data_IF_314343159728
#
_entry.id   IF_314343159728
#
_cell.length_a   1.000
_cell.length_b   1.000
_cell.length_c   1.000
_cell.angle_alpha   90.00
_cell.angle_beta   90.00
_cell.angle_gamma   90.00
#
_symmetry.space_group_name_H-M   'P 1'
#
loop_
_entity.id
_entity.type
_entity.pdbx_description
1 polymer ?
#
# COMPACT_ATOMS: atom_id res chain seq x y z
N UNK A 1 -32.96 -64.90 -50.94
CA UNK A 1 -33.31 -63.54 -50.78
C UNK A 1 -32.63 -62.61 -48.94
N UNK A 2 -31.53 -62.50 -49.01
CA UNK A 2 -30.44 -61.97 -47.99
C UNK A 2 -31.10 -60.61 -47.66
N UNK A 3 -31.22 -60.47 -46.54
CA UNK A 3 -31.31 -58.87 -45.75
C UNK A 3 -29.97 -57.98 -45.79
N UNK A 4 -29.71 -56.87 -46.42
CA UNK A 4 -29.27 -55.95 -45.81
C UNK A 4 -29.16 -55.68 -44.61
N UNK A 5 -28.04 -55.47 -43.78
CA UNK A 5 -27.58 -55.31 -42.80
C UNK A 5 -26.89 -53.51 -42.79
N UNK A 6 -27.94 -52.53 -42.54
CA UNK A 6 -27.47 -51.25 -42.40
C UNK A 6 -26.69 -50.95 -41.36
N UNK A 7 -25.10 -50.41 -41.63
CA UNK A 7 -24.30 -49.93 -40.87
C UNK A 7 -24.29 -48.73 -40.50
N UNK A 8 -24.97 -48.37 -39.49
CA UNK A 8 -24.87 -46.93 -39.12
C UNK A 8 -23.64 -46.29 -38.70
N UNK A 9 -23.11 -45.05 -39.30
CA UNK A 9 -21.65 -44.53 -38.79
C UNK A 9 -22.15 -43.54 -38.00
N UNK A 10 -22.02 -43.88 -36.53
CA UNK A 10 -21.84 -42.83 -35.55
C UNK A 10 -20.81 -41.75 -35.68
N UNK A 11 -20.60 -40.78 -36.24
CA UNK A 11 -19.63 -39.70 -36.08
C UNK A 11 -19.29 -39.48 -34.71
N UNK A 12 -18.30 -39.35 -33.90
CA UNK A 12 -18.36 -38.76 -32.57
C UNK A 12 -17.83 -37.82 -33.00
N UNK A 13 -18.01 -36.12 -32.80
CA UNK A 13 -17.75 -34.76 -32.59
C UNK A 13 -16.97 -35.01 -31.47
N UNK A 14 -15.28 -34.69 -31.09
CA UNK A 14 -14.45 -34.38 -30.33
C UNK A 14 -14.68 -32.62 -30.33
N UNK A 15 -15.63 -32.57 -29.38
CA UNK A 15 -15.33 -30.75 -28.87
C UNK A 15 -14.37 -31.05 -28.14
N UNK A 16 -13.09 -30.28 -29.00
CA UNK A 16 -11.82 -30.11 -28.02
C UNK A 16 -12.20 -28.59 -27.19
N UNK A 17 -12.17 -28.43 -25.73
CA UNK A 17 -12.67 -27.12 -25.39
C UNK A 17 -11.17 -26.94 -24.89
N UNK A 18 -10.43 -25.87 -25.74
CA UNK A 18 -9.67 -25.51 -24.81
C UNK A 18 -9.55 -24.87 -24.28
N UNK A 19 -9.18 -25.23 -22.87
CA UNK A 19 -8.91 -24.61 -21.50
C UNK A 19 -7.34 -23.30 -21.78
N UNK A 20 -7.59 -22.44 -22.25
CA UNK A 20 -6.69 -21.22 -22.18
C UNK A 20 -6.62 -20.51 -20.62
N UNK A 21 -5.37 -20.75 -20.47
CA UNK A 21 -5.09 -20.53 -19.05
C UNK A 21 -5.45 -18.86 -18.51
N UNK A 22 -6.07 -18.81 -17.45
CA UNK A 22 -6.82 -17.06 -17.87
C UNK A 22 -5.72 -16.42 -17.03
N UNK A 23 -4.81 -15.33 -18.39
CA UNK A 23 -3.53 -14.57 -17.94
C UNK A 23 -4.40 -13.90 -16.97
N UNK A 24 -4.23 -13.23 -16.09
CA UNK A 24 -4.27 -12.36 -14.39
C UNK A 24 -4.07 -10.81 -15.60
N UNK A 25 -4.99 -10.40 -16.08
CA UNK A 25 -4.78 -9.09 -16.61
C UNK A 25 -3.96 -7.88 -15.46
N UNK A 26 -2.81 -7.84 -15.66
CA UNK A 26 -1.78 -6.90 -14.44
C UNK A 26 -2.05 -5.45 -15.45
N UNK A 27 -2.27 -4.67 -14.33
CA UNK A 27 -2.44 -2.92 -14.27
C UNK A 27 -3.04 -2.11 -15.37
N UNK A 28 -4.31 -2.85 -15.28
CA UNK A 28 -5.07 -2.11 -16.18
C UNK A 28 -5.28 -0.71 -15.61
N UNK A 29 -5.18 0.54 -16.61
CA UNK A 29 -5.21 1.49 -16.38
C UNK A 29 -6.21 2.50 -15.61
N UNK A 30 -7.52 2.03 -15.47
CA UNK A 30 -8.48 2.30 -14.66
C UNK A 30 -8.08 2.19 -13.14
N UNK A 31 -7.77 1.32 -12.81
CA UNK A 31 -7.16 0.55 -11.41
C UNK A 31 -6.10 1.22 -10.92
N UNK A 32 -4.95 1.21 -11.99
CA UNK A 32 -3.75 2.56 -11.61
C UNK A 32 -3.75 3.74 -11.64
N UNK A 33 -4.89 4.15 -12.36
CA UNK A 33 -5.42 5.62 -11.70
C UNK A 33 -6.22 5.72 -10.81
N UNK A 34 -6.83 4.79 -10.21
CA UNK A 34 -7.60 4.69 -8.95
C UNK A 34 -6.67 4.39 -7.74
N UNK A 35 -6.21 3.72 -7.84
CA UNK A 35 -5.07 3.36 -6.96
C UNK A 35 -3.79 5.14 -6.78
N UNK A 36 -3.75 5.67 -8.00
CA UNK A 36 -3.46 6.88 -7.97
C UNK A 36 -3.91 8.07 -7.04
N UNK A 37 -4.95 8.04 -7.37
CA UNK A 37 -6.05 8.83 -6.41
C UNK A 37 -5.93 8.67 -4.66
N UNK A 38 -5.66 7.41 -4.78
CA UNK A 38 -5.63 7.27 -3.17
C UNK A 38 -4.15 7.55 -2.73
N UNK A 39 -3.51 7.12 -3.58
CA UNK A 39 -2.03 7.87 -2.76
C UNK A 39 -2.19 9.91 -2.97
N UNK A 40 -3.20 10.04 -3.98
CA UNK A 40 -2.46 11.62 -3.86
C UNK A 40 -3.63 12.16 -2.86
N UNK A 41 -4.60 11.43 -2.69
CA UNK A 41 -5.48 11.58 -1.45
C UNK A 41 -4.87 11.75 -0.14
N UNK A 42 -4.05 10.25 0.02
CA UNK A 42 -3.32 10.44 1.21
C UNK A 42 -2.48 11.62 2.10
N UNK A 43 -1.49 11.77 0.42
CA UNK A 43 -0.54 13.23 0.54
C UNK A 43 -1.19 14.25 1.03
N UNK A 44 -2.81 14.93 0.51
CA UNK A 44 -3.10 15.83 0.21
C UNK A 44 -4.19 16.20 1.57
N UNK A 45 -4.49 14.53 2.17
CA UNK A 45 -5.16 14.65 3.74
C UNK A 45 -3.98 14.92 4.55
N UNK A 46 -2.98 14.58 4.53
CA UNK A 46 -1.91 15.48 5.56
C UNK A 46 -1.93 16.58 5.29
N UNK A 47 -1.27 17.42 4.12
CA UNK A 47 -1.23 18.45 4.01
C UNK A 47 -2.42 19.49 4.59
N UNK A 48 -3.43 19.21 4.65
CA UNK A 48 -4.62 19.64 4.31
C UNK A 48 -5.30 19.02 6.07
N UNK A 49 -4.97 18.82 6.86
CA UNK A 49 -5.09 18.16 8.12
C UNK A 49 -6.34 17.50 7.86
N UNK A 50 -7.05 16.68 6.96
CA UNK A 50 -8.07 16.20 6.47
C UNK A 50 -8.02 14.96 6.94
N UNK A 51 -8.44 14.35 8.89
CA UNK A 51 -8.52 13.72 9.16
C UNK A 51 -9.88 12.34 8.48
N UNK A 52 -10.85 12.93 8.06
CA UNK A 52 -11.87 12.30 7.75
C UNK A 52 -11.74 11.69 6.20
N UNK A 53 -10.83 12.29 5.45
CA UNK A 53 -10.37 11.60 4.19
C UNK A 53 -9.53 10.62 4.05
N UNK A 54 -8.54 11.01 5.08
CA UNK A 54 -7.17 10.32 5.10
C UNK A 54 -7.38 8.68 5.96
N UNK A 55 -8.37 8.53 6.67
CA UNK A 55 -8.95 7.72 8.01
C UNK A 55 -10.07 6.76 6.47
N UNK A 56 -10.58 7.11 5.32
CA UNK A 56 -11.26 6.48 4.47
C UNK A 56 -10.50 5.70 3.44
N UNK A 57 -9.26 6.09 3.55
CA UNK A 57 -8.28 5.43 2.41
C UNK A 57 -7.74 4.01 3.37
N UNK A 58 -8.05 3.33 4.08
CA UNK A 58 -7.78 2.48 4.66
C UNK A 58 -8.90 1.78 4.90
N UNK A 59 -8.58 0.18 5.01
CA UNK A 59 -10.03 -0.82 4.82
C UNK A 59 -10.74 -0.80 5.95
N UNK A 60 -9.74 -0.05 7.43
CA UNK A 60 -10.94 -1.07 8.44
C UNK A 60 -10.76 0.63 9.59
N UNK A 61 -11.26 1.33 10.45
CA UNK A 61 -11.01 2.12 11.20
C UNK A 61 -10.65 1.37 12.47
N UNK A 62 -10.78 0.25 12.57
CA UNK A 62 -9.85 -0.68 13.63
C UNK A 62 -8.61 -0.77 13.27
N UNK A 63 -7.53 -0.10 14.15
CA UNK A 63 -6.01 -0.12 13.63
C UNK A 63 -5.61 -1.48 13.51
N UNK A 64 -5.77 -2.10 14.19
CA UNK A 64 -5.20 -3.46 14.38
C UNK A 64 -5.48 -4.52 13.40
N UNK A 65 -6.28 -4.30 12.12
CA UNK A 65 -6.88 -4.24 11.10
C UNK A 65 -5.58 -4.14 9.92
N UNK A 66 -5.21 -2.99 10.36
CA UNK A 66 -4.00 -2.60 9.05
C UNK A 66 -2.93 -2.35 10.07
N UNK A 67 -2.00 -3.25 9.07
CA UNK A 67 -0.34 -3.09 9.54
C UNK A 67 0.36 -2.14 8.92
N UNK A 68 0.94 -1.17 10.16
CA UNK A 68 1.42 0.01 10.20
C UNK A 68 3.15 -0.11 10.74
N UNK A 69 3.77 -0.14 10.08
CA UNK A 69 5.46 -0.42 10.95
C UNK A 69 6.64 0.15 9.92
N UNK A 70 6.83 1.04 11.06
CA UNK A 70 8.53 1.68 11.03
C UNK A 70 9.19 0.22 11.25
N UNK A 71 10.20 0.65 10.47
CA UNK A 71 12.11 0.02 10.57
C UNK A 71 12.96 1.58 10.16
N UNK A 72 13.66 1.27 11.43
CA UNK A 72 14.72 2.48 11.76
C UNK A 72 15.72 1.72 11.09
N UNK A 73 16.49 2.70 10.50
CA UNK A 73 17.99 2.36 10.36
C UNK A 73 19.34 1.88 11.10
N UNK A 74 20.12 1.63 11.15
CA UNK A 74 21.08 0.86 12.08
C UNK A 74 21.69 2.31 12.98
N UNK A 75 21.62 3.69 12.05
CA UNK A 75 22.27 4.81 12.84
C UNK A 75 21.32 5.16 14.18
N UNK A 76 19.67 4.96 13.52
CA UNK A 76 18.89 5.78 14.30
C UNK A 76 18.61 4.69 15.73
N UNK A 77 18.97 3.35 15.18
CA UNK A 77 18.44 2.35 16.49
C UNK A 77 19.72 2.63 17.10
N UNK A 78 21.06 2.98 17.04
CA UNK A 78 22.17 2.92 17.32
C UNK A 78 21.86 4.29 18.40
N UNK A 79 21.67 5.30 18.27
CA UNK A 79 21.21 6.74 18.71
C UNK A 79 20.19 6.15 20.21
N UNK A 80 19.43 5.77 19.70
CA UNK A 80 17.90 5.19 20.52
C UNK A 80 18.44 4.61 21.80
N UNK A 81 19.61 3.43 21.17
CA UNK A 81 19.95 2.24 22.27
C UNK A 81 20.50 3.57 23.48
N UNK A 82 21.65 4.65 23.37
CA UNK A 82 21.98 5.35 24.50
C UNK A 82 20.85 5.82 25.47
N UNK A 83 20.03 5.38 24.83
CA UNK A 83 18.81 5.78 26.10
C UNK A 83 17.59 4.76 26.20
N UNK A 84 17.55 4.35 25.12
CA UNK A 84 16.43 2.67 25.29
C UNK A 84 17.34 1.22 25.03
N UNK A 85 17.86 1.03 25.66
CA UNK A 85 18.77 -0.30 25.30
C UNK A 85 17.97 -1.44 24.90
N UNK A 86 16.90 -1.83 24.78
CA UNK A 86 15.85 -2.51 24.14
C UNK A 86 15.46 -1.93 22.50
N UNK A 87 15.83 -0.44 22.20
CA UNK A 87 15.46 -0.51 20.32
C UNK A 87 16.08 -1.57 19.60
N UNK A 88 15.45 -1.69 19.02
CA UNK A 88 15.62 -2.25 17.69
C UNK A 88 14.87 -1.50 16.08
N UNK A 89 15.54 -2.46 15.25
CA UNK A 89 14.93 -2.06 13.77
C UNK A 89 13.24 -1.88 13.56
N UNK A 90 12.90 -2.73 13.71
CA UNK A 90 11.55 -2.51 13.47
C UNK A 90 10.81 -2.13 15.13
N UNK A 91 10.25 -0.95 14.38
CA UNK A 91 9.85 -0.29 15.78
C UNK A 91 8.23 -0.85 16.81
N UNK A 92 8.26 -1.22 17.90
CA UNK A 92 6.80 -1.64 17.75
C UNK A 92 6.29 -1.17 19.24
N UNK A 93 5.69 0.15 18.94
CA UNK A 93 4.79 0.75 19.92
C UNK A 93 3.44 0.46 19.67
N UNK A 94 2.70 0.15 20.39
CA UNK A 94 1.29 -0.01 20.10
C UNK A 94 0.54 0.66 19.98
N UNK A 95 0.69 1.59 20.15
CA UNK A 95 -0.57 3.30 20.03
C UNK A 95 0.82 3.98 18.40
N UNK A 96 1.65 3.18 17.82
CA UNK A 96 1.79 3.31 16.58
C UNK A 96 1.03 2.83 15.40
N UNK A 97 0.09 3.40 15.02
CA UNK A 97 -1.02 3.45 13.98
C UNK A 97 -1.30 4.62 13.22
N UNK A 98 -2.00 4.12 11.87
CA UNK A 98 -2.16 5.21 11.04
C UNK A 98 -3.18 6.21 11.97
N UNK A 99 -4.11 5.77 12.41
CA UNK A 99 -5.34 6.44 13.36
C UNK A 99 -3.99 8.00 14.12
N UNK A 100 -3.56 7.12 15.07
CA UNK A 100 -2.32 7.84 15.87
C UNK A 100 -1.38 9.14 15.33
N UNK A 101 -1.42 8.66 13.84
CA UNK A 101 -0.36 9.50 13.10
C UNK A 101 -1.38 10.94 13.09
N UNK A 102 -2.52 10.45 12.07
CA UNK A 102 -3.28 11.81 12.19
C UNK A 102 -3.87 12.54 13.07
N UNK A 103 -4.05 11.67 13.70
CA UNK A 103 -4.66 12.33 15.14
C UNK A 103 -2.96 13.54 15.80
N UNK A 104 -2.62 13.24 15.68
CA UNK A 104 -0.94 14.14 15.58
C UNK A 104 -0.25 15.14 14.56
N UNK A 105 -1.03 14.54 13.95
CA UNK A 105 -1.39 15.12 12.30
C UNK A 105 -2.01 16.34 12.43
N UNK A 106 -3.12 16.35 12.62
CA UNK A 106 -3.99 17.60 12.73
C UNK A 106 -4.70 18.22 14.29
N UNK A 107 -3.80 17.51 15.33
CA UNK A 107 -3.30 18.49 16.22
C UNK A 107 -3.33 20.36 16.12
N UNK A 108 -3.71 20.87 17.00
CA UNK A 108 -3.72 22.53 16.68
C UNK A 108 -1.83 23.45 16.45
N UNK A 109 -1.13 22.51 17.36
CA UNK A 109 0.41 22.85 17.66
C UNK A 109 0.97 21.88 16.53
N UNK A 110 0.11 21.27 15.92
CA UNK A 110 1.17 20.56 14.81
C UNK A 110 2.15 21.03 14.31
N UNK A 111 2.38 22.13 13.40
CA UNK A 111 2.74 23.02 12.75
C UNK A 111 2.51 22.96 11.37
N UNK A 112 3.37 22.37 10.40
CA UNK A 112 2.77 22.22 8.48
C UNK A 112 3.67 20.60 9.08
N UNK A 113 3.44 19.59 8.21
CA UNK A 113 3.41 18.40 7.76
C UNK A 113 3.24 18.26 6.35
N UNK A 114 4.02 17.49 6.07
CA UNK A 114 3.88 17.37 4.05
C UNK A 114 4.72 15.94 4.20
N UNK A 115 4.20 14.94 3.07
CA UNK A 115 4.81 14.18 2.82
C UNK A 115 5.46 13.91 1.32
N UNK A 116 6.50 14.14 0.77
CA UNK A 116 6.96 14.00 -0.69
C UNK A 116 7.34 12.86 -1.09
N UNK A 117 6.48 12.38 -2.19
CA UNK A 117 6.44 11.19 -2.55
C UNK A 117 7.44 11.13 -4.37
N UNK A 118 8.39 10.61 -4.49
CA UNK A 118 9.16 10.32 -5.60
C UNK A 118 9.50 8.16 -6.05
N UNK A 119 9.18 8.61 -7.51
CA UNK A 119 9.60 7.26 -8.26
C UNK A 119 8.27 6.08 -7.56
N UNK A 120 7.06 7.13 -7.93
CA UNK A 120 5.90 6.18 -7.52
C UNK A 120 5.47 5.20 -8.66
N UNK A 121 5.79 3.88 -8.01
CA UNK A 121 5.55 2.27 -8.88
C UNK A 121 4.18 1.64 -7.98
N UNK A 122 3.42 1.33 -9.20
CA UNK A 122 2.29 0.90 -8.53
C UNK A 122 1.96 -0.47 -9.91
N UNK A 123 1.71 -2.13 -9.12
CA UNK A 123 1.13 -3.03 -9.76
C UNK A 123 0.06 -3.57 -9.18
N UNK A 124 -0.61 -4.11 -10.15
CA UNK A 124 -2.11 -4.63 -9.52
C UNK A 124 -2.59 -5.63 -10.33
N UNK A 125 -3.47 -6.94 -10.35
CA UNK A 125 -3.93 -7.55 -10.76
C UNK A 125 -5.75 -7.62 -10.83
N UNK A 126 -5.84 -6.16 -10.95
CA UNK A 126 -7.34 -5.64 -10.29
C UNK A 126 -7.62 -6.27 -8.96
N UNK A 127 -7.55 -6.99 -7.99
CA UNK A 127 -7.88 -7.74 -6.73
C UNK A 127 -7.38 -7.13 -5.69
N UNK A 128 -5.88 -7.26 -5.62
CA UNK A 128 -4.63 -6.60 -4.69
C UNK A 128 -3.71 -5.97 -5.62
N UNK A 129 -3.02 -4.92 -4.90
CA UNK A 129 -2.10 -4.01 -5.30
C UNK A 129 -0.85 -3.89 -4.50
N UNK A 130 0.07 -3.55 -4.70
CA UNK A 130 1.32 -2.74 -4.05
C UNK A 130 1.57 -1.47 -4.74
N UNK A 131 2.05 -0.85 -4.00
CA UNK A 131 2.70 0.58 -4.18
C UNK A 131 3.92 0.93 -3.62
N UNK A 132 5.11 1.27 -4.23
CA UNK A 132 6.18 1.84 -3.68
C UNK A 132 6.74 2.61 -4.41
N UNK A 133 7.27 3.64 -3.28
CA UNK A 133 7.68 4.74 -3.57
C UNK A 133 8.89 5.62 -2.33
N UNK A 134 9.91 6.01 -2.80
CA UNK A 134 10.79 7.01 -2.02
C UNK A 134 9.47 7.90 -1.88
N UNK A 135 10.32 8.30 -0.19
CA UNK A 135 9.52 9.86 0.80
C UNK A 135 10.12 10.27 1.13
N UNK A 136 10.13 11.95 1.51
CA UNK A 136 10.47 12.78 2.60
C UNK A 136 9.63 13.54 3.62
N UNK A 137 9.91 13.45 4.82
CA UNK A 137 8.56 13.90 5.87
C UNK A 137 9.25 15.42 5.54
N UNK A 138 8.47 16.57 5.44
CA UNK A 138 8.95 17.98 5.86
C UNK A 138 7.90 18.64 6.85
N UNK A 139 8.67 18.88 8.00
CA UNK A 139 8.34 19.48 8.99
C UNK A 139 8.04 21.16 8.87
N UNK A 140 7.29 21.82 8.67
CA UNK A 140 7.56 23.71 8.45
C UNK A 140 8.32 23.53 7.23
N UNK A 141 9.00 22.61 6.25
CA UNK A 141 9.29 23.26 5.57
C UNK A 141 10.91 22.52 5.35
N UNK A 142 11.21 22.02 6.33
CA UNK A 142 12.71 21.20 6.59
C UNK A 142 12.46 19.53 6.41
N UNK A 143 13.34 19.17 6.00
CA UNK A 143 13.50 17.59 5.84
C UNK A 143 13.45 16.84 7.62
N UNK A 144 12.71 16.33 8.41
CA UNK A 144 12.73 15.70 9.46
C UNK A 144 13.06 14.06 9.31
N UNK A 145 12.77 13.71 8.09
CA UNK A 145 13.33 12.20 7.69
C UNK A 145 13.12 11.79 6.59
N UNK A 146 13.48 10.43 5.77
CA UNK A 146 13.27 10.19 4.32
C UNK A 146 13.52 8.67 4.90
N UNK A 147 12.90 7.71 3.59
CA UNK A 147 13.23 6.43 3.33
C UNK A 147 12.22 5.66 2.43
N UNK A 148 11.98 4.63 2.28
CA UNK A 148 11.18 4.22 1.29
C UNK A 148 9.95 3.35 1.99
N UNK A 149 9.12 3.33 1.08
CA UNK A 149 7.12 3.48 1.67
C UNK A 149 6.71 2.49 0.74
N UNK A 150 6.17 1.22 1.56
CA UNK A 150 5.78 0.07 0.69
C UNK A 150 4.14 -0.33 1.44
N UNK A 151 3.11 0.12 0.23
CA UNK A 151 1.69 0.05 0.63
C UNK A 151 1.19 -1.48 0.31
N UNK A 152 -0.01 -2.40 0.46
CA UNK A 152 -0.78 -2.86 0.19
C UNK A 152 -2.37 -2.87 0.09
N UNK A 153 -2.89 -2.86 -0.78
CA UNK A 153 -4.00 -2.31 -0.87
C UNK A 153 -4.75 -3.75 -1.30
N UNK A 154 -6.28 -3.50 -0.97
CA UNK A 154 -7.33 -4.59 -1.92
C UNK A 154 -8.42 -3.61 -1.95
N UNK A 155 -9.07 -4.58 -3.44
CA UNK A 155 -10.43 -3.70 -3.97
C UNK A 155 -11.41 -4.76 -3.67
N UNK A 156 -11.87 -3.70 -2.59
CA UNK A 156 -12.94 -3.96 -1.80
C UNK A 156 -14.90 -3.28 -3.01
N UNK A 157 -16.05 -3.50 -2.09
CA UNK A 157 -17.39 -3.23 -2.96
C UNK A 157 -17.26 -1.91 -3.19
N UNK A 158 -16.35 -1.04 -2.06
CA UNK A 158 -16.66 0.45 -1.98
C UNK A 158 -15.33 1.13 -2.46
N UNK A 159 -14.54 0.50 -3.25
CA UNK A 159 -13.26 0.88 -3.77
C UNK A 159 -12.02 0.05 -3.47
N UNK A 160 -10.73 0.52 -3.77
CA UNK A 160 -9.52 0.27 -3.47
C UNK A 160 -8.98 0.83 -2.09
N UNK A 161 -8.84 -0.09 -0.91
CA UNK A 161 -8.01 0.22 0.16
C UNK A 161 -7.24 -0.15 0.94
N UNK A 162 -5.95 0.80 1.77
CA UNK A 162 -4.77 0.59 2.39
C UNK A 162 -5.22 -0.46 2.92
N UNK A 163 -4.69 -1.64 3.28
CA UNK A 163 -4.54 -2.65 4.65
C UNK A 163 -3.03 -2.74 5.06
N UNK A 164 -2.13 -2.43 4.30
CA UNK A 164 -0.85 -2.43 5.20
C UNK A 164 -0.05 -0.80 4.74
N UNK A 165 0.99 -0.49 5.13
CA UNK A 165 2.02 0.25 5.03
C UNK A 165 3.46 0.23 5.95
N UNK A 166 4.13 -0.31 5.32
CA UNK A 166 5.52 -0.48 5.81
C UNK A 166 6.82 0.62 5.36
N UNK A 167 7.53 1.43 5.94
CA UNK A 167 7.89 1.79 5.37
C UNK A 167 9.50 2.29 6.24
N UNK A 168 10.88 2.44 5.53
CA UNK A 168 12.00 2.77 6.48
C UNK A 168 12.27 4.12 6.58
N UNK A 169 13.12 4.08 7.48
CA UNK A 169 12.66 5.49 8.38
C UNK A 169 14.58 5.75 8.67
N UNK A 170 15.27 7.10 8.11
CA UNK A 170 16.86 7.64 8.22
C UNK A 170 16.24 9.07 8.76
N UNK A 171 17.60 10.05 9.39
CA UNK A 171 17.65 11.06 9.81
C UNK A 171 18.55 11.69 8.24
N UNK A 172 18.01 13.17 7.86
CA UNK A 172 18.82 13.90 7.10
C UNK A 172 20.02 14.03 7.46
N UNK A 173 20.48 14.02 5.98
CA UNK A 173 22.20 13.77 6.01
C UNK A 173 22.67 15.20 6.74
N UNK A 174 23.32 15.46 8.00
CA UNK A 174 23.66 16.65 8.30
C UNK A 174 24.92 17.24 7.21
N UNK A 175 24.37 18.60 6.71
CA UNK A 175 25.26 19.08 6.08
C UNK A 175 25.39 20.04 6.85
N UNK A 176 27.53 19.35 7.59
CA UNK A 176 28.39 20.31 8.20
C UNK A 176 29.19 20.97 6.81
#
# INVERSE_FOLDING_TARGET
MSPLKKLAFITFVLLSVSLQPAIAVHNEPRDVAAIREIVEAFRTSIINKDKATFVELFFSDEPEHVTWQMVDDDTRVARFKEFAPEASRVVRWPENNYLAMIDATTADDSGSLEEVFRDVTIDTDGLVASVNFDYSILRDGEEAHWGREMWHLVHTEDGWKIISVIWSQRDPVSTE
#
